data_IF_680455005279
#
_entry.id   IF_680455005279
#
_cell.length_a   1.000
_cell.length_b   1.000
_cell.length_c   1.000
_cell.angle_alpha   90.00
_cell.angle_beta   90.00
_cell.angle_gamma   90.00
#
_symmetry.space_group_name_H-M   'P 1'
#
loop_
_entity.id
_entity.type
_entity.pdbx_description
1 polymer ?
#
# COMPACT_ATOMS: atom_id res chain seq x y z
N UNK A 1 -22.31 -7.76 -5.98
CA UNK A 1 -22.34 -7.47 -7.31
C UNK A 1 -22.46 -9.08 -8.07
N UNK A 2 -22.90 -9.89 -8.90
CA UNK A 2 -22.89 -10.65 -9.78
C UNK A 2 -21.73 -10.67 -10.84
N UNK A 3 -20.33 -11.62 -10.38
CA UNK A 3 -19.37 -11.51 -10.83
C UNK A 3 -19.26 -12.77 -11.47
N UNK A 4 -18.77 -12.90 -12.82
CA UNK A 4 -18.56 -14.03 -13.56
C UNK A 4 -17.01 -14.79 -12.81
N UNK A 5 -17.55 -16.25 -12.15
CA UNK A 5 -16.37 -16.90 -11.41
C UNK A 5 -14.98 -16.77 -11.85
N UNK A 6 -14.82 -16.25 -13.35
CA UNK A 6 -13.69 -16.31 -14.16
C UNK A 6 -13.57 -15.09 -14.08
N UNK A 7 -13.96 -13.88 -14.57
CA UNK A 7 -13.92 -12.60 -13.92
C UNK A 7 -13.21 -12.30 -12.28
N UNK A 8 -13.79 -12.91 -11.78
CA UNK A 8 -13.51 -12.82 -10.07
C UNK A 8 -11.89 -13.77 -9.61
N UNK A 9 -11.71 -14.38 -10.71
CA UNK A 9 -10.55 -15.19 -10.33
C UNK A 9 -9.76 -14.27 -11.22
N UNK A 10 -9.46 -13.58 -12.40
CA UNK A 10 -8.60 -12.81 -12.45
C UNK A 10 -8.08 -11.42 -11.90
N UNK A 11 -9.38 -11.01 -11.19
CA UNK A 11 -8.98 -10.05 -9.99
C UNK A 11 -8.07 -10.47 -8.77
N UNK A 12 -8.27 -11.39 -8.19
CA UNK A 12 -7.78 -12.47 -7.43
C UNK A 12 -6.37 -12.37 -7.97
N UNK A 13 -5.75 -13.06 -9.23
CA UNK A 13 -4.85 -13.48 -9.51
C UNK A 13 -4.04 -12.13 -9.15
N UNK A 14 -4.55 -10.66 -10.33
CA UNK A 14 -3.79 -9.89 -10.22
C UNK A 14 -4.08 -8.97 -8.52
N UNK A 15 -4.48 -9.50 -7.60
CA UNK A 15 -3.86 -9.00 -5.95
C UNK A 15 -2.87 -9.99 -5.56
N UNK A 16 -2.85 -10.83 -6.51
CA UNK A 16 -1.57 -11.58 -5.47
C UNK A 16 -0.89 -11.27 -6.55
N UNK A 17 -0.31 -10.86 -7.56
CA UNK A 17 0.77 -10.07 -8.07
C UNK A 17 1.16 -8.47 -7.42
N UNK A 18 -0.08 -7.99 -7.34
CA UNK A 18 0.23 -6.38 -6.81
C UNK A 18 1.22 -6.83 -5.04
N UNK A 19 0.74 -8.00 -4.36
CA UNK A 19 0.99 -8.28 -3.63
C UNK A 19 2.42 -8.76 -3.12
N UNK A 20 3.13 -9.73 -4.20
CA UNK A 20 4.00 -10.23 -4.51
C UNK A 20 5.14 -8.95 -5.09
N UNK A 21 4.50 -8.17 -5.44
CA UNK A 21 5.46 -6.56 -5.85
C UNK A 21 5.66 -5.93 -4.75
N UNK A 22 4.93 -5.75 -3.82
CA UNK A 22 4.97 -4.47 -2.88
C UNK A 22 5.62 -4.96 -1.79
N UNK A 23 5.58 -6.69 -1.48
CA UNK A 23 6.35 -7.82 -0.49
C UNK A 23 7.72 -6.93 -0.14
N UNK A 24 8.55 -7.26 -1.69
CA UNK A 24 9.73 -7.28 -1.51
C UNK A 24 10.15 -5.52 -1.29
N UNK A 25 9.49 -4.79 -1.39
CA UNK A 25 9.10 -3.36 -1.46
C UNK A 25 10.15 -3.49 0.03
N UNK A 26 8.46 -3.32 0.67
CA UNK A 26 8.43 -3.30 2.03
C UNK A 26 9.85 -3.98 2.85
N UNK A 27 10.22 -5.71 2.28
CA UNK A 27 11.23 -6.05 2.99
C UNK A 27 12.58 -4.81 3.11
N UNK A 28 13.02 -4.70 1.27
CA UNK A 28 14.13 -4.21 0.75
C UNK A 28 13.90 -2.69 2.23
N UNK A 29 13.04 -1.86 2.62
CA UNK A 29 13.10 -1.01 3.64
C UNK A 29 13.15 -0.86 4.57
N UNK A 30 12.33 -2.17 5.21
CA UNK A 30 13.26 -2.45 6.79
C UNK A 30 14.81 -2.89 6.77
N UNK A 31 14.90 -3.59 5.97
CA UNK A 31 16.10 -4.41 6.11
C UNK A 31 17.57 -2.75 5.90
N UNK A 32 16.75 -2.21 4.66
CA UNK A 32 18.18 -0.75 4.77
C UNK A 32 17.89 0.34 5.78
N UNK A 33 16.82 0.18 6.47
CA UNK A 33 16.26 1.29 7.36
C UNK A 33 16.06 2.61 6.91
N UNK A 34 15.48 2.31 5.65
CA UNK A 34 15.27 3.54 4.53
C UNK A 34 14.46 3.25 3.31
N UNK A 35 12.79 3.51 3.41
CA UNK A 35 12.14 3.86 2.24
C UNK A 35 12.57 4.80 1.13
N UNK A 36 13.50 4.98 0.74
CA UNK A 36 13.47 5.60 -0.57
C UNK A 36 13.49 7.05 -0.72
N UNK A 37 12.84 7.41 -1.53
CA UNK A 37 12.61 8.68 -2.21
C UNK A 37 11.18 9.35 -1.59
N UNK A 38 10.53 7.84 -1.22
CA UNK A 38 8.85 8.26 -0.67
C UNK A 38 8.46 9.23 0.51
N UNK A 39 7.67 10.08 -0.05
CA UNK A 39 7.70 11.30 1.07
C UNK A 39 6.07 11.44 1.67
N UNK A 40 6.01 11.49 2.85
CA UNK A 40 4.64 11.44 3.29
C UNK A 40 3.70 11.80 2.95
N UNK A 41 3.47 13.15 1.80
CA UNK A 41 2.43 13.32 1.31
C UNK A 41 1.82 12.15 0.12
N UNK A 42 2.65 11.63 -0.50
CA UNK A 42 2.72 10.38 -1.11
C UNK A 42 2.04 9.26 -0.56
N UNK A 43 2.47 8.90 0.83
CA UNK A 43 2.00 7.87 1.51
C UNK A 43 0.55 8.14 2.08
N UNK A 44 0.19 9.39 2.14
CA UNK A 44 -0.64 9.91 3.05
C UNK A 44 -2.04 9.67 1.91
N UNK A 45 -1.94 10.33 0.58
CA UNK A 45 -2.40 9.68 -0.70
C UNK A 45 -2.81 8.90 -0.93
N UNK A 46 -1.80 7.65 -0.84
CA UNK A 46 -2.24 6.03 -1.51
C UNK A 46 -3.12 5.74 -0.41
N UNK A 47 -2.40 5.86 1.01
CA UNK A 47 -3.77 5.68 2.05
C UNK A 47 -5.43 6.05 2.09
N UNK A 48 -5.09 7.49 1.60
CA UNK A 48 -6.42 8.11 1.41
C UNK A 48 -7.68 7.02 -0.12
N UNK A 49 -6.53 6.60 -1.02
CA UNK A 49 -7.29 6.11 -2.11
C UNK A 49 -7.33 4.74 -1.28
N UNK A 50 -6.95 4.06 -1.09
CA UNK A 50 -7.19 2.71 -0.72
C UNK A 50 -8.21 2.64 0.24
N UNK A 51 -8.51 3.56 1.24
CA UNK A 51 -9.84 3.73 1.70
C UNK A 51 -10.90 4.00 0.91
N UNK A 52 -11.05 4.65 -0.10
CA UNK A 52 -11.74 5.06 -0.73
C UNK A 52 -12.14 3.78 -1.66
N UNK A 53 -11.12 3.27 -2.16
CA UNK A 53 -11.43 2.22 -3.29
C UNK A 53 -11.98 0.79 -2.44
N UNK A 54 -11.72 0.84 -0.98
CA UNK A 54 -12.31 -0.04 0.20
C UNK A 54 -13.59 -0.02 0.36
N UNK A 55 -14.30 1.29 0.55
CA UNK A 55 -15.47 1.77 0.42
C UNK A 55 -16.34 1.57 -0.91
N UNK A 56 -15.73 1.94 -1.90
CA UNK A 56 -16.11 1.06 -3.29
C UNK A 56 -16.33 -0.14 -3.35
N UNK A 57 -15.66 -0.78 -2.94
CA UNK A 57 -15.16 -2.50 -3.23
C UNK A 57 -16.35 -2.98 -2.65
N UNK A 58 -16.89 -2.40 -1.05
CA UNK A 58 -17.47 -2.96 0.04
C UNK A 58 -19.38 -2.99 -0.92
N UNK A 59 -19.18 -1.38 -0.85
CA UNK A 59 -20.75 -1.20 -1.73
C UNK A 59 -20.77 -1.87 -3.12
N UNK A 60 -20.14 -2.35 -4.00
CA UNK A 60 -20.53 -3.39 -5.04
C UNK A 60 -20.12 -4.85 -5.09
N UNK A 61 -19.45 -5.41 -3.77
CA UNK A 61 -19.31 -6.53 -3.19
C UNK A 61 -18.12 -7.29 -4.18
N UNK A 62 -17.18 -6.54 -4.46
CA UNK A 62 -16.27 -7.02 -5.16
C UNK A 62 -14.79 -7.53 -4.12
N UNK A 63 -14.60 -9.08 -3.89
CA UNK A 63 -14.07 -9.10 -3.41
C UNK A 63 -12.58 -9.22 -3.54
N UNK A 64 -12.15 -9.05 -5.25
CA UNK A 64 -10.70 -8.87 -5.33
C UNK A 64 -10.57 -7.19 -4.82
N UNK A 65 -11.12 -6.43 -5.19
CA UNK A 65 -10.86 -5.08 -4.98
C UNK A 65 -10.89 -4.59 -3.72
N UNK A 66 -11.55 -5.56 -2.23
CA UNK A 66 -11.05 -5.36 -1.40
C UNK A 66 -9.88 -6.13 -0.44
N UNK A 67 -9.84 -7.22 -1.25
CA UNK A 67 -8.44 -7.58 -1.08
C UNK A 67 -7.41 -7.22 -1.32
N UNK A 68 -7.42 -6.34 -2.88
CA UNK A 68 -5.90 -5.53 -3.02
C UNK A 68 -5.68 -4.60 -2.17
N UNK A 69 -6.88 -3.55 -1.93
CA UNK A 69 -6.77 -2.71 -1.54
C UNK A 69 -6.45 -2.55 0.47
N UNK A 70 -6.81 -3.93 0.54
CA UNK A 70 -6.48 -4.08 2.06
C UNK A 70 -5.17 -4.45 2.13
N UNK A 71 -4.34 -5.12 1.56
CA UNK A 71 -3.24 -5.41 1.29
C UNK A 71 -2.49 -4.27 1.21
N UNK A 72 -2.52 -3.51 0.05
CA UNK A 72 -1.86 -2.20 0.14
C UNK A 72 -2.05 -0.96 1.02
N UNK A 73 -3.90 -1.34 1.77
CA UNK A 73 -3.78 -0.50 3.11
C UNK A 73 -2.21 -1.23 4.00
N UNK A 74 -2.51 -2.20 4.34
CA UNK A 74 -1.31 -2.14 5.10
C UNK A 74 -0.29 -2.16 5.11
N UNK A 75 0.66 -2.45 3.90
CA UNK A 75 2.00 -2.18 3.73
C UNK A 75 2.26 -1.35 3.46
N UNK A 76 1.20 -0.13 3.24
CA UNK A 76 1.74 1.26 3.15
C UNK A 76 1.56 1.77 4.52
N UNK A 77 0.98 1.87 5.25
CA UNK A 77 0.79 1.75 6.89
C UNK A 77 2.14 1.11 7.40
N UNK A 78 2.99 0.31 7.02
CA UNK A 78 4.08 -0.09 7.39
C UNK A 78 5.24 1.04 6.47
N UNK A 79 5.10 1.32 5.66
CA UNK A 79 5.76 2.45 4.84
C UNK A 79 5.77 3.29 5.73
N UNK A 80 4.79 3.72 6.32
CA UNK A 80 4.55 5.05 7.20
C UNK A 80 5.42 5.02 8.12
N UNK A 81 5.08 3.82 8.75
CA UNK A 81 6.22 3.34 10.10
C UNK A 81 7.50 3.63 9.87
N UNK A 82 7.99 2.64 8.60
CA UNK A 82 8.91 3.13 8.49
C UNK A 82 9.50 4.43 8.17
N UNK A 83 9.04 5.16 7.35
CA UNK A 83 9.34 6.68 6.98
C UNK A 83 9.49 7.61 8.02
N UNK A 84 8.47 7.26 9.73
CA UNK A 84 8.88 7.78 10.50
C UNK A 84 9.95 7.46 11.64
N UNK A 85 10.06 6.34 11.41
CA UNK A 85 10.93 5.35 12.51
C UNK A 85 12.59 5.38 12.02
N UNK A 86 12.35 5.38 10.75
CA UNK A 86 13.78 5.71 10.15
C UNK A 86 14.12 6.37 9.36
N UNK A 87 13.99 7.61 9.88
CA UNK A 87 14.62 9.16 9.38
C UNK A 87 16.52 9.22 9.39
N UNK A 88 16.92 9.18 8.42
CA UNK A 88 18.07 9.89 8.28
C UNK A 88 18.08 11.18 8.86
N UNK A 89 19.65 11.07 9.44
CA UNK A 89 20.01 12.78 9.90
C UNK A 89 19.93 13.36 9.12
N UNK A 90 20.02 13.45 7.60
CA UNK A 90 20.29 14.27 6.52
C UNK A 90 18.33 15.05 6.52
N UNK A 91 17.51 13.82 7.02
CA UNK A 91 15.91 14.13 6.31
C UNK A 91 15.63 14.81 7.31
N UNK A 92 16.44 14.74 8.64
CA UNK A 92 15.67 15.28 10.28
C UNK A 92 16.30 16.89 9.60
N UNK A 93 17.66 17.04 8.99
CA UNK A 93 17.93 18.54 9.07
C UNK A 93 16.74 19.28 7.98
N UNK A 94 16.60 18.60 6.68
CA UNK A 94 15.96 19.04 5.82
C UNK A 94 14.57 19.58 6.48
N UNK A 95 13.92 18.48 7.68
CA UNK A 95 12.61 18.89 7.82
C UNK A 95 12.80 19.96 8.88
N UNK A 96 14.46 20.24 9.19
CA UNK A 96 13.92 21.82 10.47
C UNK A 96 14.68 23.05 9.69
N UNK A 97 15.20 22.79 8.18
CA UNK A 97 15.28 23.80 7.65
C UNK A 97 13.71 24.36 6.80
#
# INVERSE_FOLDING_TARGET
MDTNPLVENIGYIGSLLTSITCIPQVYKSWKSKSVGDLSIAMIVIVISSTIVWLIYGYLISSGPVLVANTVVLILTLVLLYFKTAFKKPTELKDNFN
#
